data_IF_541169781498
#
_entry.id   IF_541169781498
#
_cell.length_a   1.000
_cell.length_b   1.000
_cell.length_c   1.000
_cell.angle_alpha   90.00
_cell.angle_beta   90.00
_cell.angle_gamma   90.00
#
_symmetry.space_group_name_H-M   'P 1'
#
loop_
_entity.id
_entity.type
_entity.pdbx_description
1 polymer ?
#
# COMPACT_ATOMS: atom_id res chain seq x y z
N UNK A 1 -1.14 -17.68 -3.25
CA UNK A 1 -2.77 -17.25 -3.53
C UNK A 1 -3.16 -16.02 -2.09
N UNK A 2 -2.89 -16.42 -1.06
CA UNK A 2 -2.89 -15.68 -0.21
C UNK A 2 -2.26 -14.15 0.12
N UNK A 3 -0.85 -14.37 -0.78
CA UNK A 3 -0.30 -12.90 -0.20
C UNK A 3 -0.68 -11.68 -1.09
N UNK A 4 -1.34 -12.91 -2.70
CA UNK A 4 -1.89 -11.58 -3.23
C UNK A 4 -3.23 -11.22 -3.03
N UNK A 5 -4.09 -11.84 -1.99
CA UNK A 5 -5.22 -10.94 -1.32
C UNK A 5 -5.07 -10.32 -0.45
N UNK A 6 -3.50 -10.23 0.16
CA UNK A 6 -3.34 -9.44 1.10
C UNK A 6 -2.64 -7.99 0.28
N UNK A 7 -2.25 -7.99 -0.90
CA UNK A 7 -2.31 -7.06 -1.53
C UNK A 7 -3.43 -5.87 -1.85
N UNK A 8 -4.30 -6.49 -2.55
CA UNK A 8 -6.03 -6.45 -2.64
C UNK A 8 -6.38 -5.74 -1.47
N UNK A 9 -6.22 -6.03 -0.22
CA UNK A 9 -6.85 -6.02 0.87
C UNK A 9 -5.73 -4.83 1.53
N UNK A 10 -4.92 -4.61 1.09
CA UNK A 10 -3.96 -3.23 1.96
C UNK A 10 -4.65 -2.40 1.00
N UNK A 11 -4.88 -2.45 -0.76
CA UNK A 11 -5.44 -1.41 -1.76
C UNK A 11 -6.76 -1.06 -1.53
N UNK A 12 -7.63 -1.97 -1.14
CA UNK A 12 -8.38 -1.66 -0.67
C UNK A 12 -9.27 -0.93 1.09
N UNK A 13 -8.28 -1.37 1.45
CA UNK A 13 -7.81 -0.10 2.91
C UNK A 13 -7.38 1.21 2.23
N UNK A 14 -6.56 1.75 1.55
CA UNK A 14 -6.15 2.94 0.86
C UNK A 14 -7.82 3.52 0.15
N UNK A 15 -8.49 2.53 -0.58
CA UNK A 15 -8.96 3.40 -1.38
C UNK A 15 -10.40 3.70 -0.44
N UNK A 16 -10.52 2.96 0.80
CA UNK A 16 -12.26 3.69 1.56
C UNK A 16 -11.47 4.98 2.17
N UNK A 17 -10.31 4.69 2.85
CA UNK A 17 -9.79 6.10 3.57
C UNK A 17 -9.83 7.35 2.12
N UNK A 18 -9.25 7.04 0.86
CA UNK A 18 -8.93 8.17 0.23
C UNK A 18 -10.30 8.80 -0.40
N UNK A 19 -11.42 7.88 -0.71
CA UNK A 19 -12.30 8.24 -0.93
C UNK A 19 -13.29 9.09 0.24
N UNK A 20 -12.70 9.05 1.28
CA UNK A 20 -13.51 9.49 2.50
C UNK A 20 -12.46 10.92 2.40
N UNK A 21 -10.86 10.82 2.54
CA UNK A 21 -10.16 12.09 2.63
C UNK A 21 -10.67 13.34 1.14
N UNK A 22 -10.99 12.50 -0.04
CA UNK A 22 -11.30 13.25 -1.48
C UNK A 22 -12.68 13.29 -1.66
N UNK A 23 -13.17 13.39 -0.10
CA UNK A 23 -14.82 13.37 -1.12
C UNK A 23 -15.24 12.84 -2.17
N UNK A 24 -14.98 11.81 -2.38
CA UNK A 24 -15.09 11.01 -3.78
C UNK A 24 -16.64 10.33 -4.20
N UNK A 25 -17.42 10.77 -5.10
CA UNK A 25 -18.66 10.23 -4.92
C UNK A 25 -18.82 8.46 -5.46
N UNK A 26 -17.83 8.37 -6.53
CA UNK A 26 -17.69 6.87 -7.02
C UNK A 26 -16.57 6.09 -7.34
N UNK A 27 -16.64 4.85 -6.79
CA UNK A 27 -15.56 3.96 -7.30
C UNK A 27 -15.86 2.83 -7.74
N UNK A 28 -15.04 2.28 -8.69
CA UNK A 28 -15.18 1.10 -9.64
C UNK A 28 -16.55 1.29 -10.27
N UNK A 29 -17.37 2.05 -10.31
CA UNK A 29 -18.43 2.24 -10.90
C UNK A 29 -19.84 2.27 -10.25
N UNK A 30 -19.41 1.96 -8.94
CA UNK A 30 -20.32 2.10 -8.07
C UNK A 30 -20.54 3.28 -6.82
N UNK A 31 -21.21 3.63 -6.07
CA UNK A 31 -21.13 4.54 -4.79
C UNK A 31 -19.86 4.05 -4.27
N UNK A 32 -18.61 5.40 -3.43
CA UNK A 32 -18.21 4.88 -2.67
C UNK A 32 -18.26 4.38 -1.32
N UNK A 33 -17.54 3.63 -0.30
CA UNK A 33 -17.86 2.83 0.45
C UNK A 33 -18.73 3.75 1.38
N UNK A 34 -18.10 4.60 2.13
CA UNK A 34 -18.15 5.58 3.03
C UNK A 34 -19.83 6.41 2.29
N UNK A 35 -20.48 6.35 1.34
CA UNK A 35 -21.65 6.77 0.61
C UNK A 35 -22.76 6.28 0.92
N UNK A 36 -22.47 5.22 1.12
CA UNK A 36 -24.12 3.56 0.99
C UNK A 36 -24.78 3.94 2.15
N UNK A 37 -25.72 3.79 2.11
CA UNK A 37 -26.86 4.10 3.46
C UNK A 37 -26.16 3.16 4.39
N UNK A 38 -26.42 3.71 5.31
CA UNK A 38 -26.09 2.66 7.01
C UNK A 38 -24.73 2.81 6.92
N UNK A 39 -23.87 3.14 6.14
CA UNK A 39 -22.20 3.22 6.45
C UNK A 39 -21.35 4.76 6.88
N UNK A 40 -21.63 5.55 6.07
CA UNK A 40 -21.34 6.86 6.67
C UNK A 40 -19.36 6.97 7.10
N UNK A 41 -19.18 7.49 8.51
CA UNK A 41 -17.94 7.67 9.10
C UNK A 41 -17.39 6.38 9.43
N UNK A 42 -18.50 5.29 9.81
CA UNK A 42 -18.47 3.89 10.18
C UNK A 42 -17.27 3.24 9.31
N UNK A 43 -16.73 3.27 8.07
CA UNK A 43 -16.22 3.63 7.20
C UNK A 43 -14.92 3.43 7.71
N UNK A 44 -13.94 4.62 7.91
CA UNK A 44 -13.04 4.99 8.58
C UNK A 44 -12.31 3.51 8.95
N UNK A 45 -13.74 3.00 10.91
CA UNK A 45 -13.32 1.84 11.13
C UNK A 45 -13.31 0.17 10.10
N UNK A 46 -13.71 0.71 9.11
CA UNK A 46 -14.01 -0.28 8.18
C UNK A 46 -12.37 -0.53 7.10
N UNK A 47 -12.16 0.43 7.23
CA UNK A 47 -10.75 0.89 6.76
C UNK A 47 -9.34 -0.10 7.13
N UNK A 48 -9.88 0.00 9.06
CA UNK A 48 -8.95 -0.62 9.66
C UNK A 48 -8.91 -1.86 9.96
N UNK A 49 -10.24 -2.15 9.08
CA UNK A 49 -10.16 -4.31 9.58
C UNK A 49 -9.61 -4.44 8.13
N UNK A 50 -10.18 -3.84 7.28
CA UNK A 50 -9.73 -4.49 5.88
C UNK A 50 -8.00 -4.41 6.34
N UNK A 51 -7.24 -3.40 6.56
CA UNK A 51 -5.38 -3.26 7.16
C UNK A 51 -5.46 -4.21 8.08
N UNK A 52 -5.68 -4.90 9.03
CA UNK A 52 -5.68 -5.89 10.26
C UNK A 52 -6.07 -7.26 9.39
N UNK A 53 -6.65 -7.05 8.42
CA UNK A 53 -7.27 -8.48 7.84
C UNK A 53 -5.83 -9.25 7.02
N UNK A 54 -4.76 -7.77 6.60
CA UNK A 54 -3.71 -8.08 6.08
C UNK A 54 -2.64 -8.95 6.81
N UNK A 55 -2.93 -8.44 7.87
CA UNK A 55 -2.02 -8.87 8.97
C UNK A 55 -2.42 -10.50 9.27
N UNK A 56 -3.46 -10.23 9.67
CA UNK A 56 -4.14 -12.01 10.28
C UNK A 56 -4.28 -13.08 9.09
N UNK A 57 -4.39 -12.72 8.18
CA UNK A 57 -4.10 -13.20 6.61
C UNK A 57 -2.48 -14.03 6.49
N UNK A 58 -1.52 -12.81 6.66
CA UNK A 58 -0.21 -13.01 6.67
C UNK A 58 -0.13 -14.06 7.36
N UNK A 59 -0.25 -14.00 9.13
CA UNK A 59 0.48 -14.84 9.90
C UNK A 59 -0.36 -16.09 9.80
N UNK A 60 -1.78 -16.34 9.83
CA UNK A 60 -2.08 -17.64 9.27
C UNK A 60 -1.85 -18.46 8.36
N UNK A 61 -1.41 -18.46 7.09
CA UNK A 61 -0.94 -18.68 6.11
C UNK A 61 0.54 -18.91 5.83
N UNK A 62 0.95 -17.66 6.52
CA UNK A 62 3.03 -17.23 6.08
C UNK A 62 3.32 -17.48 7.67
N UNK A 63 3.24 -17.82 8.68
CA UNK A 63 3.56 -17.55 10.15
C UNK A 63 4.56 -18.46 10.47
N UNK A 64 4.39 -19.42 9.36
CA UNK A 64 5.63 -20.72 10.16
C UNK A 64 6.65 -20.54 8.98
N UNK A 65 6.53 -19.83 7.82
CA UNK A 65 7.59 -19.56 6.35
C UNK A 65 8.33 -18.45 6.98
N UNK A 66 9.73 -19.25 6.21
CA UNK A 66 11.03 -18.80 6.77
C UNK A 66 10.87 -17.21 6.28
N UNK A 67 10.05 -16.61 4.47
CA UNK A 67 9.56 -15.36 4.69
C UNK A 67 8.24 -14.53 4.85
N UNK A 68 8.22 -15.21 6.18
CA UNK A 68 6.83 -14.61 6.80
C UNK A 68 7.49 -12.99 7.50
N UNK A 69 8.54 -12.92 8.01
CA UNK A 69 8.91 -11.69 8.78
C UNK A 69 8.82 -10.79 7.57
N UNK A 70 10.00 -10.98 6.28
CA UNK A 70 10.15 -10.20 5.41
C UNK A 70 8.67 -9.83 4.69
N UNK A 71 7.87 -10.46 4.77
CA UNK A 71 6.46 -10.23 3.79
C UNK A 71 5.60 -9.14 5.33
N UNK A 72 5.92 -8.96 6.15
CA UNK A 72 5.09 -8.53 7.57
C UNK A 72 6.00 -6.92 6.89
N UNK A 73 7.19 -7.19 7.35
CA UNK A 73 7.94 -5.71 7.26
C UNK A 73 7.93 -5.01 5.48
N UNK A 74 7.81 -5.98 4.79
CA UNK A 74 7.30 -5.27 3.40
C UNK A 74 6.10 -4.42 3.46
N UNK A 75 5.02 -5.18 3.96
CA UNK A 75 3.94 -5.13 3.76
C UNK A 75 3.65 -3.44 5.15
N UNK A 76 4.03 -3.37 6.12
CA UNK A 76 4.43 -2.28 7.38
C UNK A 76 4.99 -1.04 6.53
N UNK A 77 6.30 -1.13 6.08
CA UNK A 77 6.83 -0.48 5.06
C UNK A 77 6.13 0.54 4.14
N UNK A 78 6.02 -0.64 3.24
CA UNK A 78 4.89 -0.17 2.40
C UNK A 78 3.90 0.72 2.11
N UNK A 79 2.85 0.45 3.69
CA UNK A 79 1.89 0.78 4.19
C UNK A 79 2.00 2.56 4.55
N UNK A 80 3.82 2.39 5.78
CA UNK A 80 3.81 3.67 6.23
C UNK A 80 4.10 4.83 4.61
N UNK A 81 4.76 4.14 3.70
CA UNK A 81 5.64 5.17 2.48
C UNK A 81 4.03 5.62 1.76
N UNK A 82 3.01 5.01 1.69
CA UNK A 82 1.90 5.16 0.89
C UNK A 82 1.32 6.35 2.08
N UNK A 83 0.89 6.05 3.15
CA UNK A 83 0.35 7.12 4.13
C UNK A 83 1.56 8.58 3.98
N UNK A 84 3.11 8.75 4.16
CA UNK A 84 3.95 9.41 3.92
C UNK A 84 3.20 10.42 2.41
N UNK A 85 3.12 9.24 1.22
CA UNK A 85 2.75 9.83 0.11
C UNK A 85 1.15 10.39 0.19
N UNK A 86 0.15 9.84 0.81
CA UNK A 86 -1.08 10.66 1.41
C UNK A 86 -0.96 12.14 1.91
N UNK A 87 0.09 12.14 3.12
CA UNK A 87 0.10 13.28 4.07
C UNK A 87 0.64 14.20 2.98
N UNK A 88 1.16 14.05 2.03
CA UNK A 88 1.68 15.32 0.64
C UNK A 88 1.20 15.59 -0.17
N UNK A 89 0.26 14.61 -0.85
CA UNK A 89 -1.08 15.03 -0.96
C UNK A 89 -1.95 15.85 -0.62
N UNK A 90 -2.29 15.83 0.39
CA UNK A 90 -3.19 16.59 1.34
C UNK A 90 -2.70 18.09 1.29
N UNK A 91 -1.44 18.10 1.78
CA UNK A 91 -0.44 19.63 2.24
C UNK A 91 -0.70 19.83 1.22
N UNK A 92 -0.52 19.32 0.03
CA UNK A 92 0.12 20.47 -1.48
C UNK A 92 -1.56 20.71 -1.62
N UNK A 93 -2.38 20.45 -1.82
CA UNK A 93 -3.64 20.93 -1.78
C UNK A 93 -4.37 20.96 -0.92
N UNK A 94 -4.50 22.04 -0.65
CA UNK A 94 -5.40 22.04 0.83
C UNK A 94 -6.76 22.72 0.60
N UNK A 95 -8.15 22.16 0.97
CA UNK A 95 -9.22 22.38 0.21
C UNK A 95 -9.46 24.17 0.37
N UNK A 96 -8.89 24.74 1.58
CA UNK A 96 -8.84 26.27 2.35
C UNK A 96 -8.36 27.32 1.80
N UNK A 97 -7.27 26.55 0.91
CA UNK A 97 -6.17 27.80 0.27
C UNK A 97 -5.55 27.03 -1.28
N UNK A 98 -5.43 28.06 -2.41
CA UNK A 98 -5.04 27.93 -3.54
C UNK A 98 -3.91 28.44 -3.36
N UNK A 99 -2.68 28.00 -3.92
CA UNK A 99 -1.18 28.09 -4.05
C UNK A 99 -0.76 27.28 -5.19
N UNK A 100 -0.47 28.00 -6.53
CA UNK A 100 -0.30 27.34 -7.28
C UNK A 100 1.42 26.96 -7.20
N UNK A 101 1.97 27.82 -6.31
CA UNK A 101 3.38 27.32 -6.27
C UNK A 101 4.05 25.86 -5.29
N UNK A 102 2.53 25.47 -5.41
CA UNK A 102 3.42 23.71 -4.27
C UNK A 102 2.86 23.26 -5.57
N UNK A 103 2.91 23.20 -7.04
CA UNK A 103 2.90 22.46 -7.92
C UNK A 103 4.17 22.53 -8.90
N UNK A 104 5.30 21.88 -8.43
CA UNK A 104 6.16 21.66 -8.55
C UNK A 104 6.14 20.29 -9.24
N UNK A 105 6.77 19.77 -9.96
CA UNK A 105 7.58 18.92 -11.26
C UNK A 105 7.97 17.68 -9.46
N UNK A 106 9.00 18.13 -9.10
CA UNK A 106 9.90 17.28 -8.09
C UNK A 106 8.73 16.77 -7.05
N UNK A 107 7.33 17.78 -6.53
CA UNK A 107 6.89 17.37 -5.56
C UNK A 107 5.62 16.56 -6.10
N UNK A 108 5.62 16.61 -7.13
CA UNK A 108 4.68 15.64 -7.95
C UNK A 108 5.31 14.45 -7.97
N UNK A 109 6.36 14.46 -8.51
CA UNK A 109 7.29 13.23 -8.80
C UNK A 109 7.23 12.64 -7.43
N UNK A 110 7.58 13.33 -6.11
CA UNK A 110 7.49 12.92 -4.74
C UNK A 110 6.21 12.16 -4.38
N UNK A 111 5.24 12.68 -4.90
CA UNK A 111 3.84 12.16 -4.15
C UNK A 111 3.25 10.79 -4.99
N UNK A 112 2.89 10.70 -6.35
CA UNK A 112 3.34 9.59 -7.10
C UNK A 112 4.18 8.37 -7.08
N UNK A 113 5.23 8.42 -6.60
CA UNK A 113 6.48 8.02 -5.92
C UNK A 113 5.65 6.97 -4.89
N UNK A 114 5.78 7.74 -3.59
CA UNK A 114 4.97 7.47 -2.50
C UNK A 114 3.98 6.95 -2.28
N UNK A 115 2.85 7.56 -2.45
CA UNK A 115 1.05 7.67 -2.56
C UNK A 115 1.31 6.39 -3.56
N UNK A 116 1.44 6.02 -4.66
CA UNK A 116 1.11 4.95 -5.85
C UNK A 116 2.27 3.60 -5.54
N UNK A 117 3.18 4.34 -6.14
CA UNK A 117 4.34 3.62 -6.89
C UNK A 117 4.87 1.96 -6.16
N UNK A 118 4.86 2.07 -4.74
CA UNK A 118 5.25 1.32 -3.75
C UNK A 118 4.17 0.65 -3.57
N UNK A 119 3.17 0.80 -3.12
CA UNK A 119 2.01 -0.49 -3.02
C UNK A 119 1.75 -0.74 -4.33
N UNK A 120 1.55 -0.39 -5.55
CA UNK A 120 0.82 -1.00 -6.80
C UNK A 120 1.95 -1.54 -7.60
N UNK A 121 3.08 -0.95 -7.50
CA UNK A 121 4.21 -2.15 -8.45
C UNK A 121 5.10 -2.76 -7.56
N UNK A 122 5.88 -1.87 -6.68
CA UNK A 122 7.06 -2.25 -5.97
C UNK A 122 6.65 -3.78 -4.95
N UNK A 123 5.79 -3.58 -4.05
CA UNK A 123 5.37 -4.33 -3.48
C UNK A 123 4.83 -6.11 -3.79
N UNK A 124 3.78 -5.99 -4.97
CA UNK A 124 3.61 -7.61 -5.33
C UNK A 124 4.82 -7.65 -6.10
N UNK A 125 6.19 -7.20 -6.47
CA UNK A 125 7.15 -7.74 -7.07
C UNK A 125 7.96 -8.28 -5.92
N UNK A 126 8.03 -7.49 -4.95
CA UNK A 126 9.00 -7.55 -3.62
C UNK A 126 8.44 -8.86 -3.27
N UNK A 127 7.06 -9.30 -2.61
CA UNK A 127 6.51 -10.15 -1.90
C UNK A 127 6.71 -11.42 -2.50
N UNK A 128 6.61 -11.37 -3.87
CA UNK A 128 6.63 -12.43 -4.61
C UNK A 128 8.28 -12.84 -4.95
N UNK A 129 9.47 -12.02 -4.81
CA UNK A 129 10.78 -12.42 -4.78
C UNK A 129 11.05 -12.86 -3.58
N UNK A 130 10.68 -12.39 -2.42
CA UNK A 130 11.01 -12.43 -0.82
C UNK A 130 10.03 -14.37 -1.38
N UNK A 131 9.05 -14.54 -1.19
CA UNK A 131 8.33 -16.34 -1.32
C UNK A 131 9.07 -17.39 -2.33
N UNK A 132 9.86 -16.80 -3.17
CA UNK A 132 10.52 -17.58 -4.50
C UNK A 132 12.16 -17.60 -3.74
N UNK A 133 12.79 -16.79 -3.65
CA UNK A 133 14.20 -17.20 -2.88
C UNK A 133 14.15 -17.46 -1.25
N UNK A 134 13.00 -18.24 -0.74
CA UNK A 134 13.39 -18.10 0.42
C UNK A 134 12.31 -19.87 -0.14
N UNK A 135 12.12 -20.29 -1.17
CA UNK A 135 11.69 -21.84 -1.43
C UNK A 135 12.56 -22.36 -2.56
N UNK A 136 13.43 -21.92 -3.14
CA UNK A 136 14.75 -22.35 -4.12
C UNK A 136 16.13 -22.13 -3.12
N UNK A 137 15.97 -22.88 -1.96
CA UNK A 137 17.18 -23.00 -1.30
C UNK A 137 17.77 -24.29 -1.55
N UNK A 138 19.02 -23.84 -2.79
CA UNK A 138 19.94 -24.52 -3.75
C UNK A 138 20.69 -23.65 -4.51
N UNK A 139 20.78 -22.46 -4.74
CA UNK A 139 21.37 -22.17 -5.64
C UNK A 139 21.71 -20.39 -6.11
N UNK A 140 21.45 -19.93 -4.93
CA UNK A 140 21.39 -18.09 -5.73
C UNK A 140 21.60 -17.46 -3.86
N UNK A 141 23.38 -17.57 -3.63
CA UNK A 141 23.26 -17.01 -2.15
C UNK A 141 23.99 -15.86 -2.44
N UNK A 142 24.46 -15.36 -3.79
CA UNK A 142 24.75 -14.13 -3.93
C UNK A 142 23.96 -12.85 -4.60
N UNK A 143 22.98 -13.42 -5.83
CA UNK A 143 22.45 -12.49 -6.51
C UNK A 143 20.94 -11.80 -5.81
N UNK A 144 20.73 -12.66 -4.20
CA UNK A 144 19.72 -12.51 -3.03
C UNK A 144 19.82 -10.82 -2.74
N UNK A 145 21.44 -9.94 -2.69
CA UNK A 145 20.74 -8.62 -2.05
C UNK A 145 20.98 -7.49 -3.31
N UNK A 146 21.89 -7.90 -4.30
CA UNK A 146 21.63 -6.88 -5.20
C UNK A 146 20.45 -6.57 -6.11
N UNK A 147 19.25 -6.96 -5.97
CA UNK A 147 17.86 -7.01 -6.58
C UNK A 147 17.09 -6.36 -5.49
N UNK A 148 17.33 -6.62 -4.44
CA UNK A 148 16.02 -5.83 -3.65
C UNK A 148 16.83 -4.58 -3.48
N UNK A 149 18.21 -4.48 -3.23
CA UNK A 149 19.25 -3.16 -2.67
C UNK A 149 18.60 -2.27 -4.08
N UNK A 150 18.51 -2.61 -5.44
CA UNK A 150 18.59 -2.20 -6.46
C UNK A 150 16.95 -1.32 -6.62
N UNK A 151 16.19 -2.01 -6.39
CA UNK A 151 14.35 -1.66 -6.15
C UNK A 151 14.26 -0.61 -4.74
N UNK A 152 15.25 -1.00 -3.81
CA UNK A 152 15.03 0.13 -2.27
C UNK A 152 15.66 1.47 -2.98
N UNK A 153 16.50 1.85 -4.06
CA UNK A 153 17.01 2.66 -4.88
C UNK A 153 15.99 3.79 -5.32
N UNK A 154 15.35 3.07 -5.92
CA UNK A 154 14.64 3.96 -6.32
C UNK A 154 13.29 4.95 -6.00
#
# INVERSE_FOLDING_TARGET
MAVGWCVELLQAFFLVADDIMDSSLTRRGQLCWYKKEGVGLDAVNDAFLLESSVYRLLKKYCGERPYYLHLLELFLQTSYQTELGQALDLITAPVSQVDLNRFSEQRYKAIVKYKTAFYSFYLPVAAAMYMVSFMNVGSLGEERDSLIYQYEAV
#
